data_IF_914484501021
#
_entry.id   IF_914484501021
#
_cell.length_a   1.000
_cell.length_b   1.000
_cell.length_c   1.000
_cell.angle_alpha   90.00
_cell.angle_beta   90.00
_cell.angle_gamma   90.00
#
_symmetry.space_group_name_H-M   'P 1'
#
loop_
_entity.id
_entity.type
_entity.pdbx_description
1 polymer ?
#
# COMPACT_ATOMS: atom_id res chain seq x y z
N UNK A 1 17.48 3.03 -0.38
CA UNK A 1 17.21 3.19 0.69
C UNK A 1 17.69 4.88 0.91
N UNK A 2 18.41 5.60 0.79
CA UNK A 2 18.69 6.52 1.70
C UNK A 2 18.04 8.01 1.14
N UNK A 3 18.23 7.38 -0.48
CA UNK A 3 17.94 8.91 -1.34
C UNK A 3 16.07 8.82 -1.27
N UNK A 4 15.41 7.73 -1.57
CA UNK A 4 14.18 7.26 -1.04
C UNK A 4 13.59 7.61 0.51
N UNK A 5 14.45 7.38 1.44
CA UNK A 5 14.25 8.12 2.91
C UNK A 5 14.77 9.35 2.75
N UNK A 6 15.47 10.04 2.29
CA UNK A 6 15.20 11.64 2.54
C UNK A 6 14.09 12.16 1.44
N UNK A 7 13.50 11.64 0.52
CA UNK A 7 12.56 12.08 -0.31
C UNK A 7 11.24 12.01 0.72
N UNK A 8 11.41 10.94 1.42
CA UNK A 8 10.24 10.77 2.33
C UNK A 8 9.93 11.98 3.60
N UNK A 9 11.27 11.92 4.22
CA UNK A 9 11.82 12.79 4.96
C UNK A 9 11.51 14.42 4.84
N UNK A 10 12.19 14.84 3.31
CA UNK A 10 11.65 16.04 2.86
C UNK A 10 10.50 16.16 3.10
N UNK A 11 9.31 15.69 2.64
CA UNK A 11 7.95 15.84 2.27
C UNK A 11 7.18 15.36 3.93
N UNK A 12 7.68 14.56 4.89
CA UNK A 12 7.20 14.10 6.11
C UNK A 12 7.81 13.86 7.08
N UNK A 13 8.67 14.49 7.78
CA UNK A 13 9.75 14.93 8.40
C UNK A 13 9.23 14.20 10.09
N UNK A 14 8.32 14.50 10.24
CA UNK A 14 7.71 14.06 11.55
C UNK A 14 7.44 12.00 10.98
N UNK A 15 7.40 11.79 9.95
CA UNK A 15 7.85 10.02 9.98
C UNK A 15 8.81 9.71 9.91
N UNK A 16 9.32 9.30 11.08
CA UNK A 16 10.79 8.27 11.09
C UNK A 16 10.41 7.27 9.94
N UNK A 17 10.33 7.23 8.55
CA UNK A 17 9.94 6.28 7.79
C UNK A 17 11.76 5.87 7.43
N UNK A 18 12.04 4.58 7.85
CA UNK A 18 12.89 3.94 7.29
C UNK A 18 13.08 2.16 6.50
N UNK A 19 12.94 2.19 5.59
CA UNK A 19 12.50 0.62 4.94
C UNK A 19 13.42 -0.16 5.58
N UNK A 20 13.12 -1.34 6.22
CA UNK A 20 13.79 -2.45 6.82
C UNK A 20 13.91 -3.50 5.75
N UNK A 21 13.22 -3.53 4.84
CA UNK A 21 12.93 -4.75 3.53
C UNK A 21 12.44 -3.92 2.07
N UNK A 22 13.12 -4.50 1.36
CA UNK A 22 12.00 -4.09 -0.13
C UNK A 22 11.52 -6.27 -0.63
N UNK A 23 10.08 -5.95 -1.38
CA UNK A 23 9.88 -6.72 -2.71
C UNK A 23 10.35 -6.39 -4.04
N UNK A 24 11.25 -7.30 -4.41
CA UNK A 24 11.53 -7.07 -5.86
C UNK A 24 10.65 -8.00 -6.81
N UNK A 25 9.77 -7.62 -7.54
CA UNK A 25 9.13 -8.14 -8.72
C UNK A 25 9.90 -7.45 -10.14
N UNK A 26 9.86 -9.00 -11.04
CA UNK A 26 10.38 -8.57 -12.37
C UNK A 26 9.54 -8.78 -13.54
N UNK A 27 8.41 -8.36 -13.85
CA UNK A 27 7.63 -8.19 -15.11
C UNK A 27 8.57 -8.56 -16.57
N UNK A 28 8.58 -9.93 -17.20
CA UNK A 28 9.17 -10.00 -18.49
C UNK A 28 8.78 -9.09 -19.55
N UNK A 29 7.36 -9.03 -19.58
CA UNK A 29 6.59 -8.52 -20.65
C UNK A 29 4.95 -8.11 -19.99
N UNK A 30 4.25 -7.85 -21.48
CA UNK A 30 3.18 -7.29 -20.65
C UNK A 30 1.71 -8.38 -20.47
N UNK A 31 2.18 -9.71 -20.35
CA UNK A 31 1.61 -10.89 -19.58
C UNK A 31 1.73 -10.69 -18.20
N UNK A 32 3.07 -10.65 -18.02
CA UNK A 32 3.29 -10.18 -16.25
C UNK A 32 2.23 -8.91 -15.73
N UNK A 33 1.98 -9.48 -14.13
CA UNK A 33 0.87 -8.96 -13.59
C UNK A 33 0.94 -9.41 -12.15
N UNK A 34 0.48 -7.59 -11.46
CA UNK A 34 -0.09 -8.33 -10.16
C UNK A 34 -1.21 -7.57 -10.30
N UNK A 35 -2.41 -8.12 -9.88
CA UNK A 35 -3.79 -7.62 -9.68
C UNK A 35 -4.15 -6.34 -8.52
N UNK A 36 -4.59 -6.22 -8.44
CA UNK A 36 -5.64 -4.92 -7.72
C UNK A 36 -5.75 -5.80 -5.99
N UNK A 37 -4.58 -5.34 -4.91
CA UNK A 37 -4.56 -5.77 -4.05
C UNK A 37 -4.35 -4.58 -3.04
N UNK A 38 -4.01 -4.65 -1.72
CA UNK A 38 -3.67 -4.15 -0.72
C UNK A 38 -2.75 -4.91 0.11
N UNK A 39 -1.58 -3.78 0.42
CA UNK A 39 -0.54 -4.40 1.14
C UNK A 39 -0.73 -5.17 2.46
N UNK A 40 -0.18 -6.22 2.91
CA UNK A 40 -0.45 -6.88 4.01
C UNK A 40 0.17 -6.09 5.04
N UNK A 41 -1.00 -5.48 5.79
CA UNK A 41 -0.44 -4.43 7.27
C UNK A 41 -0.03 -4.98 8.42
N UNK A 42 0.04 -6.32 8.89
CA UNK A 42 0.39 -6.61 10.22
C UNK A 42 1.62 -6.32 10.43
N UNK A 43 2.65 -6.56 9.61
CA UNK A 43 3.88 -6.19 10.16
C UNK A 43 4.07 -4.98 9.66
N UNK A 44 3.81 -4.01 8.74
CA UNK A 44 3.62 -2.31 8.55
C UNK A 44 2.76 -1.94 9.54
N UNK A 45 1.69 -2.23 10.45
CA UNK A 45 1.16 -1.41 11.29
C UNK A 45 0.25 -0.23 10.57
N UNK A 46 -0.89 0.19 10.70
CA UNK A 46 -1.86 1.29 10.60
C UNK A 46 -0.47 2.24 9.79
N UNK A 47 -1.72 2.85 8.35
CA UNK A 47 -0.82 3.78 7.59
C UNK A 47 0.81 3.57 7.12
N UNK A 48 0.75 2.80 6.54
CA UNK A 48 2.36 2.39 6.27
C UNK A 48 2.54 3.17 5.37
N UNK A 49 4.09 3.84 5.06
CA UNK A 49 4.27 4.09 4.03
C UNK A 49 5.32 3.02 3.17
N UNK A 50 4.70 3.44 2.33
CA UNK A 50 5.36 2.38 1.03
C UNK A 50 5.87 2.67 -0.46
N UNK A 51 7.00 2.92 -0.72
CA UNK A 51 7.56 3.08 -2.03
C UNK A 51 8.36 2.54 -2.83
N UNK A 52 7.92 2.39 -3.89
CA UNK A 52 8.04 1.57 -4.89
C UNK A 52 9.04 2.43 -5.99
N UNK A 53 10.35 1.77 -6.48
CA UNK A 53 11.06 2.36 -7.30
C UNK A 53 10.46 1.66 -8.63
N UNK A 54 11.00 1.87 -10.00
CA UNK A 54 10.47 1.51 -10.80
C UNK A 54 11.51 1.67 -11.91
N UNK A 55 11.89 0.50 -12.32
CA UNK A 55 13.51 0.46 -13.42
C UNK A 55 13.05 -0.29 -14.88
N UNK A 56 13.46 -0.35 -15.35
CA UNK A 56 13.19 -1.26 -17.30
C UNK A 56 12.43 -0.57 -17.96
N UNK A 57 11.30 -0.84 -18.13
CA UNK A 57 10.56 -0.95 -18.83
C UNK A 57 9.03 -0.19 -18.53
N UNK A 58 8.93 1.49 -19.43
CA UNK A 58 7.57 1.77 -18.40
C UNK A 58 6.06 1.22 -18.52
N UNK A 59 5.76 0.84 -17.28
CA UNK A 59 4.70 0.59 -17.43
C UNK A 59 3.67 1.35 -16.14
N UNK A 60 1.96 1.20 -16.22
CA UNK A 60 1.29 2.04 -15.57
C UNK A 60 1.05 1.15 -14.44
N UNK A 61 0.64 2.02 -13.45
CA UNK A 61 0.38 1.29 -11.82
C UNK A 61 -1.11 1.73 -11.64
N UNK A 62 -1.69 0.92 -11.25
CA UNK A 62 -3.10 1.53 -11.30
C UNK A 62 -3.95 1.87 -10.15
N UNK A 63 -4.07 2.58 -9.75
CA UNK A 63 -4.52 2.98 -7.90
C UNK A 63 -6.30 2.32 -8.48
N UNK A 64 -7.26 2.16 -7.54
CA UNK A 64 -8.88 1.54 -7.35
C UNK A 64 -9.25 2.11 -5.64
N UNK A 65 -10.30 3.35 -5.59
CA UNK A 65 -10.34 3.85 -4.42
C UNK A 65 -11.77 3.13 -4.06
N UNK A 66 -12.33 3.01 -3.44
CA UNK A 66 -13.34 2.58 -2.52
C UNK A 66 -14.69 3.38 -2.92
N UNK A 67 -15.64 3.01 -3.02
CA UNK A 67 -17.18 3.63 -3.23
C UNK A 67 -17.57 4.61 -2.13
N UNK A 68 -17.08 5.95 -1.88
CA UNK A 68 -17.50 6.61 -1.02
C UNK A 68 -19.13 7.16 -0.95
N UNK A 69 -19.94 6.79 -1.84
CA UNK A 69 -21.44 6.94 -2.16
C UNK A 69 -22.11 6.34 -0.71
N UNK A 70 -22.41 7.48 0.36
CA UNK A 70 -22.58 6.95 2.19
C UNK A 70 -21.98 7.79 2.96
N UNK A 71 -20.08 7.89 2.56
CA UNK A 71 -19.69 8.66 3.42
C UNK A 71 -18.87 9.76 3.41
N UNK A 72 -19.17 10.22 2.12
CA UNK A 72 -18.93 11.86 1.72
C UNK A 72 -20.33 11.87 1.78
N UNK A 73 -20.43 13.52 1.59
CA UNK A 73 -21.60 14.09 1.05
C UNK A 73 -21.65 14.21 -0.50
N UNK A 74 -22.97 13.73 -1.25
CA UNK A 74 -22.82 13.78 -3.03
C UNK A 74 -21.87 14.07 -3.80
N UNK A 75 -21.79 15.77 -3.30
CA UNK A 75 -20.52 16.37 -4.14
C UNK A 75 -19.33 16.11 -4.08
N UNK A 76 -18.93 15.61 -3.12
CA UNK A 76 -17.78 15.50 -2.54
C UNK A 76 -17.38 13.68 -3.08
N UNK A 77 -18.50 12.99 -2.92
CA UNK A 77 -18.36 11.80 -3.83
C UNK A 77 -18.15 11.48 -5.02
N UNK A 78 -18.60 12.38 -5.40
CA UNK A 78 -19.24 12.11 -7.48
C UNK A 78 -17.04 12.85 -7.93
N UNK A 79 -17.07 13.83 -7.00
CA UNK A 79 -15.34 13.90 -7.53
C UNK A 79 -13.90 13.25 -6.99
N UNK A 80 -15.01 12.10 -6.48
CA UNK A 80 -13.58 11.01 -5.90
C UNK A 80 -12.99 9.99 -6.90
N UNK A 81 -11.66 10.31 -7.46
CA UNK A 81 -11.59 9.56 -8.40
C UNK A 81 -11.38 7.74 -8.09
N UNK A 82 -12.13 7.27 -8.81
CA UNK A 82 -12.42 5.70 -8.75
C UNK A 82 -11.17 5.20 -9.25
N UNK A 83 -10.88 5.63 -10.27
CA UNK A 83 -9.59 4.99 -10.55
C UNK A 83 -8.70 6.02 -10.71
N UNK A 84 -7.26 5.57 -10.95
CA UNK A 84 -5.81 6.48 -11.54
C UNK A 84 -5.27 5.90 -11.61
N UNK A 85 -4.33 6.20 -12.75
CA UNK A 85 -3.32 4.99 -13.99
C UNK A 85 -2.37 6.30 -14.11
N UNK A 86 -1.69 6.01 -13.54
CA UNK A 86 -0.03 6.47 -13.43
C UNK A 86 1.09 5.83 -14.34
N UNK A 87 1.56 6.40 -15.79
CA UNK A 87 2.55 5.59 -16.56
C UNK A 87 4.06 5.76 -15.45
N UNK A 88 4.65 4.77 -14.78
CA UNK A 88 5.98 4.72 -14.04
C UNK A 88 7.01 4.64 -15.11
N UNK A 89 7.65 5.44 -15.92
CA UNK A 89 8.95 4.90 -16.58
C UNK A 89 10.35 4.59 -15.71
N UNK A 90 11.00 4.74 -16.36
CA UNK A 90 12.30 4.09 -16.30
C UNK A 90 13.23 5.38 -14.81
N UNK A 91 13.65 4.90 -13.78
CA UNK A 91 13.86 6.11 -12.52
C UNK A 91 13.14 6.73 -11.97
N UNK A 92 11.37 5.88 -12.02
CA UNK A 92 10.33 6.91 -11.28
C UNK A 92 10.13 5.98 -9.86
N UNK A 93 10.11 6.93 -8.82
CA UNK A 93 9.57 6.29 -7.42
C UNK A 93 7.46 6.96 -7.50
N UNK A 94 7.01 5.89 -6.93
CA UNK A 94 5.89 6.32 -6.47
C UNK A 94 5.81 6.17 -5.01
N UNK A 95 5.40 7.08 -4.14
CA UNK A 95 5.17 7.07 -2.78
C UNK A 95 3.93 6.96 -2.62
N UNK A 96 2.82 5.95 -1.70
CA UNK A 96 2.14 5.21 -1.11
C UNK A 96 1.88 5.43 0.39
N UNK A 97 1.43 6.63 0.68
CA UNK A 97 1.01 7.00 2.65
C UNK A 97 -0.15 7.32 2.69
N UNK A 98 -0.48 7.96 3.78
CA UNK A 98 -2.10 8.06 4.35
C UNK A 98 -2.58 6.72 4.75
N UNK A 99 -3.78 6.67 3.57
CA UNK A 99 -4.94 5.86 4.17
C UNK A 99 -4.44 4.60 2.44
N UNK A 100 -3.46 4.94 2.06
CA UNK A 100 -3.14 4.31 1.10
C UNK A 100 -3.79 2.94 0.73
N UNK A 101 -3.24 2.46 1.89
CA UNK A 101 -3.18 1.00 1.78
C UNK A 101 -4.36 0.74 2.81
N UNK A 102 -5.26 1.36 3.13
CA UNK A 102 -6.60 1.03 4.12
C UNK A 102 -7.17 1.48 3.03
N UNK A 103 -7.66 2.20 1.82
CA UNK A 103 -8.33 3.11 1.20
C UNK A 103 -8.37 1.99 -0.59
N UNK A 104 -7.17 2.52 -0.44
CA UNK A 104 -7.21 2.54 -2.20
C UNK A 104 -6.34 0.64 -2.09
N UNK A 105 -6.68 0.13 -3.68
CA UNK A 105 -5.99 -1.16 -4.03
C UNK A 105 -4.99 -0.27 -5.11
N UNK A 106 -4.08 -1.40 -5.50
CA UNK A 106 -3.56 -0.87 -6.82
C UNK A 106 -2.85 -1.83 -7.30
N UNK A 107 -2.48 -2.04 -8.37
CA UNK A 107 -1.96 -3.35 -9.54
C UNK A 107 -1.09 -2.90 -10.86
N UNK A 108 -0.48 -3.48 -11.20
CA UNK A 108 0.55 -3.81 -12.46
C UNK A 108 -0.73 -3.92 -13.28
N UNK A 109 -1.30 -3.52 -14.21
CA UNK A 109 -2.09 -4.56 -15.32
C UNK A 109 -1.57 -5.38 -16.16
N UNK A 110 -1.70 -6.24 -16.81
CA UNK A 110 -1.84 -6.67 -17.91
C UNK A 110 -1.77 -5.84 -19.09
N UNK A 111 -1.15 -5.54 -20.24
CA UNK A 111 -0.85 -4.61 -21.17
C UNK A 111 -0.50 -5.43 -22.81
N UNK A 112 -1.08 -4.93 -24.34
CA UNK A 112 -0.12 -5.43 -24.96
C UNK A 112 1.35 -4.83 -24.67
N UNK A 113 2.10 -5.65 -25.53
CA UNK A 113 3.72 -5.34 -25.28
C UNK A 113 4.05 -4.34 -26.65
N UNK A 114 3.20 -3.79 -27.61
CA UNK A 114 3.12 -2.53 -28.07
C UNK A 114 2.67 -1.10 -27.29
N UNK A 115 2.00 -1.08 -26.46
CA UNK A 115 2.01 -0.01 -25.39
C UNK A 115 2.88 0.22 -24.23
N UNK A 116 3.49 -0.89 -24.56
CA UNK A 116 4.62 -0.66 -23.31
C UNK A 116 5.94 0.02 -23.86
N UNK A 117 6.38 1.18 -23.13
CA UNK A 117 7.51 2.05 -23.78
C UNK A 117 8.91 1.39 -23.27
N UNK A 118 9.28 0.74 -24.47
CA UNK A 118 10.78 -0.29 -23.96
C UNK A 118 11.68 0.59 -23.64
N UNK A 119 12.50 0.08 -22.60
CA UNK A 119 13.43 0.49 -22.33
C UNK A 119 14.95 0.34 -22.90
N UNK A 120 16.05 0.99 -23.38
CA UNK A 120 16.68 0.73 -23.98
C UNK A 120 17.84 -0.44 -23.99
N UNK A 121 17.86 -0.86 -22.43
CA UNK A 121 18.85 -1.86 -22.09
C UNK A 121 17.99 -3.09 -21.79
N UNK A 122 16.92 -3.30 -21.78
CA UNK A 122 16.19 -3.84 -20.63
C UNK A 122 15.28 -4.38 -21.14
N UNK A 123 14.36 -3.68 -22.52
CA UNK A 123 12.99 -3.88 -23.86
C UNK A 123 11.99 -3.23 -23.07
N UNK A 124 11.18 -4.93 -23.04
CA UNK A 124 9.93 -4.32 -22.25
C UNK A 124 9.93 -5.47 -21.17
N UNK A 125 11.25 -5.45 -19.97
CA UNK A 125 11.51 -5.85 -18.72
C UNK A 125 11.04 -5.00 -18.02
N UNK A 126 10.66 -5.04 -16.98
CA UNK A 126 10.70 -3.88 -15.71
C UNK A 126 10.69 -4.37 -14.26
N UNK A 127 11.05 -3.78 -13.62
CA UNK A 127 11.51 -4.09 -12.63
C UNK A 127 11.11 -3.36 -11.42
N UNK A 128 10.26 -3.87 -10.06
CA UNK A 128 9.81 -3.23 -9.53
C UNK A 128 10.45 -3.55 -7.88
N UNK A 129 10.92 -2.35 -7.43
CA UNK A 129 11.21 -2.37 -5.62
C UNK A 129 10.87 -1.97 -5.05
N UNK A 130 9.69 -2.38 -4.04
CA UNK A 130 9.01 -2.24 -3.05
C UNK A 130 9.42 -2.02 -1.71
N UNK A 131 9.57 -0.97 -1.43
CA UNK A 131 10.34 -0.84 -0.33
C UNK A 131 9.69 -0.54 1.22
N UNK A 132 9.41 -1.06 1.98
CA UNK A 132 8.43 -1.57 3.80
C UNK A 132 9.13 -1.29 4.46
N UNK A 133 8.36 -0.77 5.88
CA UNK A 133 9.00 -0.51 6.99
C UNK A 133 8.45 -1.03 8.08
N UNK A 134 9.55 -2.75 8.70
CA UNK A 134 8.37 -3.55 9.78
C UNK A 134 8.32 -2.55 10.84
N UNK A 135 6.87 -1.96 11.66
CA UNK A 135 6.80 -1.91 12.97
C UNK A 135 6.94 -2.45 14.06
N UNK A 136 7.39 -2.12 15.29
CA UNK A 136 7.21 -3.02 16.62
C UNK A 136 5.55 -2.82 16.88
N UNK A 137 4.75 -3.97 16.39
CA UNK A 137 3.14 -3.90 16.98
C UNK A 137 3.26 -4.30 18.41
N UNK A 138 2.01 -3.61 19.09
CA UNK A 138 1.74 -4.94 20.25
C UNK A 138 1.35 -6.12 20.06
N UNK A 139 0.98 -6.76 21.00
CA UNK A 139 0.33 -8.36 20.78
C UNK A 139 -0.96 -8.26 20.44
N UNK A 140 -1.17 -8.70 18.64
CA UNK A 140 -2.81 -8.33 18.73
C UNK A 140 -3.59 -9.28 19.09
N UNK A 141 -2.74 -10.65 19.33
CA UNK A 141 -3.78 -12.01 19.68
C UNK A 141 -4.18 -12.52 18.81
N UNK A 142 -4.46 -13.91 19.03
CA UNK A 142 -4.51 -15.31 19.03
C UNK A 142 -5.85 -15.54 18.05
N UNK A 143 -5.93 -15.67 16.43
CA UNK A 143 -7.34 -16.64 16.11
C UNK A 143 -7.85 -17.78 17.06
N UNK A 144 -8.84 -18.30 16.58
CA UNK A 144 -9.60 -19.12 17.62
C UNK A 144 -8.56 -20.28 16.58
N UNK A 145 -8.39 -20.52 16.19
CA UNK A 145 -6.89 -21.61 15.54
C UNK A 145 -5.59 -22.15 16.25
N UNK A 146 -5.64 -20.66 17.29
CA UNK A 146 -4.27 -21.06 17.92
C UNK A 146 -3.20 -19.76 17.00
N UNK A 147 -3.30 -19.52 16.09
CA UNK A 147 -2.89 -18.99 15.28
C UNK A 147 -2.51 -17.72 15.46
N UNK A 148 -1.39 -16.68 15.25
CA UNK A 148 -1.23 -15.21 15.40
C UNK A 148 -2.44 -14.81 14.53
N UNK A 149 -3.36 -13.76 14.78
CA UNK A 149 -4.42 -12.98 14.49
C UNK A 149 -3.74 -11.78 12.84
N UNK A 150 -4.15 -11.94 12.24
CA UNK A 150 -3.60 -11.28 10.63
C UNK A 150 -4.30 -9.75 10.98
N UNK A 151 -3.89 -8.70 10.43
CA UNK A 151 -4.60 -7.14 10.65
C UNK A 151 -4.48 -6.79 9.24
N UNK A 152 -5.88 -6.28 8.99
CA UNK A 152 -6.18 -5.65 7.70
C UNK A 152 -7.00 -4.71 7.91
N UNK A 153 -6.86 -4.15 6.64
CA UNK A 153 -8.45 -2.67 6.72
C UNK A 153 -9.36 -3.28 5.65
N UNK A 154 -10.66 -2.73 5.81
CA UNK A 154 -11.87 -2.48 4.88
C UNK A 154 -12.37 -1.61 4.83
N UNK A 155 -12.14 -0.73 3.71
CA UNK A 155 -12.53 1.19 3.91
C UNK A 155 -12.25 1.73 4.84
N UNK A 156 -10.75 1.37 5.32
CA UNK A 156 -10.69 2.47 6.32
C UNK A 156 -10.64 1.47 8.16
N UNK A 157 -11.78 0.76 8.42
CA UNK A 157 -11.77 0.00 9.18
C UNK A 157 -10.64 -0.97 10.06
N UNK A 158 -10.25 -1.18 10.92
CA UNK A 158 -8.98 -2.26 10.75
C UNK A 158 -9.50 -3.38 11.26
N UNK A 159 -9.49 -4.46 11.43
CA UNK A 159 -9.77 -5.92 11.66
C UNK A 159 -8.99 -7.11 11.78
N UNK A 160 -8.54 -7.35 13.19
CA UNK A 160 -8.37 -8.40 13.24
C UNK A 160 -8.72 -9.69 12.07
N UNK A 161 -7.97 -10.76 11.33
CA UNK A 161 -8.71 -12.01 11.16
C UNK A 161 -8.22 -13.54 10.96
N UNK A 162 -8.37 -14.28 10.46
CA UNK A 162 -7.86 -15.30 10.49
C UNK A 162 -6.66 -15.28 9.24
N UNK A 163 -5.43 -15.36 9.18
CA UNK A 163 -4.92 -15.54 7.64
C UNK A 163 -4.30 -16.55 8.25
N UNK A 164 -4.22 -18.19 7.71
CA UNK A 164 -4.09 -19.31 8.00
C UNK A 164 -2.41 -19.02 7.41
N UNK A 165 -1.66 -19.74 8.23
CA UNK A 165 -0.07 -19.94 7.50
C UNK A 165 0.23 -21.30 8.02
N UNK A 166 1.54 -21.75 7.47
CA UNK A 166 1.89 -23.10 7.51
C UNK A 166 0.73 -24.38 7.33
N UNK A 167 0.59 -24.62 5.86
CA UNK A 167 -0.30 -25.48 5.58
C UNK A 167 -1.79 -25.51 5.98
N UNK A 168 -2.37 -24.76 6.79
CA UNK A 168 -3.61 -25.15 6.97
C UNK A 168 -4.53 -23.79 5.64
N UNK A 169 -5.20 -25.00 5.27
CA UNK A 169 -6.21 -24.53 3.61
C UNK A 169 -7.28 -23.27 3.70
N UNK A 170 -7.87 -23.37 5.00
CA UNK A 170 -8.99 -22.68 5.35
C UNK A 170 -8.90 -22.19 6.89
N UNK A 171 -10.08 -20.77 6.50
CA UNK A 171 -9.79 -19.53 7.62
C UNK A 171 -10.64 -19.99 8.52
N UNK A 172 -10.74 -19.78 10.02
CA UNK A 172 -11.22 -19.69 11.05
C UNK A 172 -12.76 -19.47 11.04
N UNK A 173 -12.83 -18.39 10.07
CA UNK A 173 -14.09 -17.91 10.74
C UNK A 173 -13.50 -16.45 11.38
N UNK A 174 -12.55 -16.13 12.54
CA UNK A 174 -12.13 -15.61 13.31
C UNK A 174 -12.40 -13.82 12.43
N UNK A 175 -12.68 -13.08 12.98
CA UNK A 175 -12.97 -11.62 12.31
C UNK A 175 -13.10 -10.44 13.74
N UNK A 176 -12.74 -10.09 13.87
CA UNK A 176 -12.90 -8.64 15.15
C UNK A 176 -12.34 -7.40 15.23
N UNK A 177 -12.87 -6.20 15.14
CA UNK A 177 -12.56 -4.81 14.86
C UNK A 177 -11.47 -4.52 16.07
N UNK A 178 -9.86 -4.20 15.53
CA UNK A 178 -9.05 -3.93 16.02
C UNK A 178 -9.20 -2.24 16.63
N UNK A 179 -8.91 -2.40 17.88
CA UNK A 179 -9.13 -0.91 18.77
C UNK A 179 -7.75 -0.42 18.34
N UNK A 180 -7.27 -1.03 18.90
CA UNK A 180 -5.31 -0.72 18.72
C UNK A 180 -5.06 -0.03 17.55
N UNK A 181 -5.47 -0.31 16.75
CA UNK A 181 -5.27 -0.28 14.79
C UNK A 181 -5.99 1.36 14.65
N UNK A 182 -7.41 1.02 15.19
CA UNK A 182 -8.34 2.12 15.05
C UNK A 182 -7.83 3.36 15.71
N UNK A 183 -7.41 3.15 17.16
CA UNK A 183 -6.89 4.33 17.74
C UNK A 183 -4.87 4.81 16.93
N UNK A 184 -4.70 3.81 16.49
CA UNK A 184 -2.97 4.37 16.17
C UNK A 184 -3.58 5.09 14.65
N UNK A 185 -4.13 4.87 13.82
CA UNK A 185 -5.12 5.62 12.87
C UNK A 185 -4.80 6.71 13.06
N UNK A 186 -5.72 6.67 14.20
CA UNK A 186 -6.17 8.09 13.98
C UNK A 186 -5.78 8.99 14.72
N UNK A 187 -4.69 9.03 16.02
CA UNK A 187 -3.37 9.94 16.21
C UNK A 187 -2.79 9.54 15.08
N UNK A 188 -2.13 9.06 14.25
CA UNK A 188 -1.61 9.56 12.99
C UNK A 188 -2.35 10.36 11.75
N UNK A 189 -3.26 10.49 11.97
CA UNK A 189 -3.85 11.32 11.32
C UNK A 189 -4.13 12.41 11.88
N UNK A 190 -4.19 12.42 13.35
CA UNK A 190 -4.09 13.73 13.91
C UNK A 190 -3.11 14.64 13.50
N UNK A 191 -1.62 13.92 13.99
CA UNK A 191 -0.91 14.29 13.62
C UNK A 191 -0.66 14.82 12.14
N UNK A 192 -0.63 13.99 11.31
CA UNK A 192 -0.64 14.65 9.77
C UNK A 192 -1.51 15.86 9.85
N UNK A 193 -2.81 16.42 10.46
CA UNK A 193 -3.49 17.10 10.23
C UNK A 193 -2.60 18.38 10.94
N UNK A 194 -2.02 18.67 12.24
CA UNK A 194 -1.75 19.17 12.86
C UNK A 194 -0.23 19.82 12.07
N UNK A 195 0.51 19.30 11.76
CA UNK A 195 1.86 19.39 10.92
C UNK A 195 1.27 20.14 9.41
N UNK A 196 -0.04 19.62 8.89
CA UNK A 196 -0.09 20.38 7.63
C UNK A 196 -0.52 21.83 8.04
N UNK A 197 -1.43 21.93 9.04
CA UNK A 197 -1.94 23.42 9.53
C UNK A 197 -0.53 23.82 10.22
N UNK A 198 0.63 23.51 10.77
CA UNK A 198 1.94 24.38 11.09
C UNK A 198 1.84 24.66 9.70
N UNK A 199 1.98 24.11 8.43
CA UNK A 199 2.80 24.70 7.41
C UNK A 199 2.30 25.65 6.72
N UNK A 200 0.75 25.27 6.61
CA UNK A 200 0.14 26.90 5.92
C UNK A 200 0.31 28.20 6.42
#
# INVERSE_FOLDING_TARGET
GRILEAAVAARRPWQAWRPTFALGNRYADGADAVGFHSDFIRELGPRPIIVGLTLGACRRFDLRGPALEGTLGAAAAAEWPRRVCIPLPHNSAIVMWNDCQELWQHAVPRCANDTIVRHAASGLVRYSLTYRMKKRLPELGTCHCGLPAGLKSKAGTYYLFCNPSGGKKKTCGFWKRCAWAEAEAQRMRERDAREAAAAA
#
